data_IF_028585583463
#
_entry.id   IF_028585583463
#
_cell.length_a   1.000
_cell.length_b   1.000
_cell.length_c   1.000
_cell.angle_alpha   90.00
_cell.angle_beta   90.00
_cell.angle_gamma   90.00
#
_symmetry.space_group_name_H-M   'P 1'
#
loop_
_entity.id
_entity.type
_entity.pdbx_description
1 polymer ?
#
# COMPACT_ATOMS: atom_id res chain seq x y z
N UNK A 1 -13.49 14.54 -2.37
CA UNK A 1 -11.83 14.74 -2.06
C UNK A 1 -11.71 15.47 -1.45
N UNK A 2 -10.55 15.79 0.03
CA UNK A 2 -10.55 16.31 0.84
C UNK A 2 -9.71 17.81 0.16
N UNK A 3 -9.26 17.57 -1.12
CA UNK A 3 -8.71 18.86 -1.86
C UNK A 3 -7.24 18.48 -1.14
N UNK A 4 -6.53 18.49 -0.62
CA UNK A 4 -5.48 18.71 0.42
C UNK A 4 -4.66 17.90 -0.48
N UNK A 5 -3.30 18.36 -0.91
CA UNK A 5 -2.60 17.63 -1.24
C UNK A 5 -1.25 17.64 -0.72
N UNK A 6 -0.73 16.72 -0.11
CA UNK A 6 0.65 16.38 0.81
C UNK A 6 1.87 16.77 0.25
N UNK A 7 2.76 17.62 1.13
CA UNK A 7 3.84 18.37 1.58
C UNK A 7 4.57 18.20 2.18
N UNK A 8 5.90 18.06 2.66
CA UNK A 8 7.10 17.79 3.50
C UNK A 8 6.73 18.33 4.90
N UNK A 9 5.88 19.59 4.93
CA UNK A 9 5.61 20.17 5.75
C UNK A 9 4.62 19.22 6.74
N UNK A 10 3.99 18.74 6.08
CA UNK A 10 2.43 17.83 6.32
C UNK A 10 3.23 16.45 7.25
N UNK A 11 4.24 16.07 6.68
CA UNK A 11 4.54 15.45 7.35
C UNK A 11 5.41 15.34 8.88
N UNK A 12 6.04 16.53 8.91
CA UNK A 12 6.46 17.02 10.26
C UNK A 12 5.18 17.55 11.42
N UNK A 13 4.40 17.95 11.03
CA UNK A 13 3.12 18.52 11.50
C UNK A 13 2.21 17.12 11.83
N UNK A 14 2.29 16.32 11.43
CA UNK A 14 1.45 14.51 11.58
C UNK A 14 2.14 13.71 11.94
N UNK A 15 3.44 13.68 12.11
CA UNK A 15 4.16 12.47 12.78
C UNK A 15 3.57 11.35 13.44
N UNK A 16 2.25 11.04 13.97
CA UNK A 16 1.48 9.86 14.07
C UNK A 16 1.05 9.39 13.22
N UNK A 17 1.31 10.40 11.81
CA UNK A 17 0.83 9.75 10.46
C UNK A 17 1.79 8.19 10.32
N UNK A 18 2.05 7.26 10.50
CA UNK A 18 3.04 6.25 9.71
C UNK A 18 2.94 6.37 8.55
N UNK A 19 1.60 6.62 7.97
CA UNK A 19 2.17 6.17 6.60
C UNK A 19 0.90 7.24 5.40
N UNK A 20 1.75 8.01 4.84
CA UNK A 20 0.99 8.45 3.99
C UNK A 20 0.74 7.83 2.00
N UNK A 21 -0.60 7.93 2.48
CA UNK A 21 -1.26 7.33 1.12
C UNK A 21 -1.51 8.13 -0.28
N UNK A 22 -0.45 8.23 -0.99
CA UNK A 22 -0.53 9.00 -2.30
C UNK A 22 -0.95 8.34 -3.47
N UNK A 23 -1.23 9.06 -4.31
CA UNK A 23 -1.25 9.43 -6.13
C UNK A 23 -2.75 7.93 -6.37
N UNK A 24 -2.57 6.49 -6.04
CA UNK A 24 -3.36 5.62 -6.54
C UNK A 24 -3.54 4.72 -5.18
N UNK A 25 -4.95 3.57 -4.55
CA UNK A 25 -4.79 2.62 -3.60
C UNK A 25 -5.49 1.66 -4.72
N UNK A 26 -4.48 0.85 -4.86
CA UNK A 26 -5.45 -0.48 -5.37
C UNK A 26 -5.58 -1.76 -4.17
N UNK A 27 -6.61 -2.45 -4.08
CA UNK A 27 -7.32 -3.15 -2.87
C UNK A 27 -7.37 -4.22 -2.80
N UNK A 28 -6.42 -4.99 -1.94
CA UNK A 28 -5.87 -6.44 -2.13
C UNK A 28 -7.01 -7.19 -1.74
N UNK A 29 -7.60 -8.39 -1.88
CA UNK A 29 -8.10 -9.41 -1.47
C UNK A 29 -7.64 -10.80 -1.24
N UNK A 30 -7.93 -11.39 -0.42
CA UNK A 30 -7.47 -12.78 0.10
C UNK A 30 -8.32 -13.72 -0.55
N UNK A 31 -7.01 -14.68 -1.13
CA UNK A 31 -8.04 -15.84 -1.98
C UNK A 31 -7.97 -16.79 -1.52
N UNK A 32 -7.80 -17.25 0.04
CA UNK A 32 -8.55 -18.42 0.43
C UNK A 32 -9.20 -17.85 1.72
N UNK A 33 -9.84 -18.88 2.17
CA UNK A 33 -11.15 -18.88 3.27
C UNK A 33 -10.41 -19.16 4.26
N UNK A 34 -11.07 -18.68 5.47
CA UNK A 34 -9.95 -19.00 6.76
C UNK A 34 -8.47 -18.52 7.45
N UNK A 35 -8.08 -18.54 5.59
CA UNK A 35 -6.53 -17.83 6.38
C UNK A 35 -6.62 -16.41 6.06
N UNK A 36 -6.24 -15.55 4.10
CA UNK A 36 -6.43 -14.05 4.27
C UNK A 36 -7.82 -13.87 3.69
N UNK A 37 -8.85 -14.69 3.89
CA UNK A 37 -10.01 -14.56 3.44
C UNK A 37 -11.11 -14.79 4.27
N UNK A 38 -11.63 -14.18 5.24
CA UNK A 38 -12.60 -14.65 5.99
C UNK A 38 -12.37 -15.08 7.20
N UNK A 39 -11.06 -15.32 7.62
CA UNK A 39 -10.41 -15.46 9.03
C UNK A 39 -10.07 -14.31 9.74
N UNK A 40 -8.79 -14.35 10.69
CA UNK A 40 -8.68 -13.48 11.79
C UNK A 40 -7.52 -12.52 11.17
N UNK A 41 -6.89 -12.66 9.91
CA UNK A 41 -6.20 -12.44 8.84
C UNK A 41 -6.69 -11.84 8.04
N UNK A 42 -7.81 -11.43 7.99
CA UNK A 42 -8.12 -11.27 5.80
C UNK A 42 -7.82 -9.75 5.82
N UNK A 43 -7.35 -9.90 4.50
CA UNK A 43 -6.07 -9.01 3.64
C UNK A 43 -7.15 -7.62 3.85
N UNK A 44 -8.33 -7.88 2.87
CA UNK A 44 -9.49 -6.50 2.95
C UNK A 44 -10.07 -6.10 4.28
N UNK A 45 -10.40 -6.96 4.95
CA UNK A 45 -11.15 -6.38 6.46
C UNK A 45 -10.08 -5.53 7.04
N UNK A 46 -8.34 -6.09 6.92
CA UNK A 46 -7.21 -5.18 7.62
C UNK A 46 -6.78 -4.14 6.77
N UNK A 47 -7.77 -3.90 5.56
CA UNK A 47 -7.87 -2.55 4.92
C UNK A 47 -5.41 -2.82 4.38
N UNK A 48 -5.40 -3.56 3.47
CA UNK A 48 -4.18 -3.87 2.54
C UNK A 48 -4.45 -3.59 1.37
N UNK A 49 -3.12 -2.74 1.41
CA UNK A 49 -3.63 -2.38 -0.33
C UNK A 49 -2.31 -1.90 -0.82
N UNK A 50 -1.89 -1.38 -1.87
CA UNK A 50 -0.70 -1.40 -2.93
C UNK A 50 -1.03 0.31 -3.02
N UNK A 51 0.30 1.37 -2.44
CA UNK A 51 -0.16 2.68 -2.79
C UNK A 51 1.49 3.35 -3.02
N UNK A 52 1.18 4.40 -3.65
CA UNK A 52 2.23 5.17 -3.52
C UNK A 52 2.55 6.34 -2.05
N UNK A 53 3.81 6.39 -1.94
CA UNK A 53 4.44 7.23 -0.63
C UNK A 53 4.94 8.59 -1.01
N UNK A 54 5.48 9.13 0.16
CA UNK A 54 6.03 10.29 -0.35
C UNK A 54 7.45 9.80 -0.90
N UNK A 55 8.44 10.90 -1.60
CA UNK A 55 10.04 10.50 -2.18
C UNK A 55 11.19 10.20 -1.21
N UNK A 56 10.82 10.74 -0.06
CA UNK A 56 11.67 10.61 1.11
C UNK A 56 11.71 9.35 1.99
N UNK A 57 10.31 8.37 1.65
CA UNK A 57 10.18 7.34 2.37
C UNK A 57 11.17 6.10 2.02
N UNK A 58 11.41 5.69 2.53
CA UNK A 58 12.45 4.07 2.85
C UNK A 58 11.78 3.36 2.28
N UNK A 59 12.66 2.78 1.21
CA UNK A 59 12.06 1.31 0.52
C UNK A 59 13.14 0.19 0.87
N UNK A 60 12.07 -0.54 0.61
CA UNK A 60 12.60 -2.32 0.85
C UNK A 60 12.79 -2.55 2.49
N UNK A 61 12.24 -1.59 3.50
CA UNK A 61 12.46 -1.81 4.49
C UNK A 61 10.99 -2.00 5.33
N UNK A 62 11.03 -2.62 6.61
CA UNK A 62 9.35 -3.03 7.06
C UNK A 62 9.00 -1.29 7.55
N UNK A 63 8.07 -1.17 6.67
CA UNK A 63 7.49 0.39 6.96
C UNK A 63 6.33 0.64 7.09
N UNK A 64 5.02 -0.13 6.73
CA UNK A 64 3.81 -0.37 6.24
C UNK A 64 3.39 -1.12 7.27
N UNK A 65 2.22 -0.94 7.77
CA UNK A 65 1.41 -1.46 8.80
C UNK A 65 0.42 -2.49 7.96
N UNK A 66 1.62 -3.53 6.80
CA UNK A 66 0.99 -4.25 6.10
C UNK A 66 0.87 -4.08 4.50
N UNK A 67 0.65 -2.72 4.75
CA UNK A 67 0.16 -2.53 2.66
C UNK A 67 1.67 -2.33 1.83
N UNK A 68 1.16 -2.33 0.88
CA UNK A 68 2.52 -2.60 0.06
C UNK A 68 2.82 -1.26 -0.70
N UNK A 69 3.75 -0.69 -0.41
CA UNK A 69 4.45 0.51 -0.77
C UNK A 69 5.10 0.80 -1.96
N UNK A 70 4.85 1.67 -2.96
CA UNK A 70 5.08 1.66 -4.51
C UNK A 70 5.87 3.20 -4.08
N UNK A 71 6.75 3.70 -5.15
CA UNK A 71 6.79 4.71 -5.65
C UNK A 71 5.97 5.02 -6.20
N UNK A 72 5.62 7.13 -6.57
CA UNK A 72 4.37 7.17 -7.20
C UNK A 72 4.10 6.96 -8.29
N UNK A 73 5.65 7.44 -9.09
CA UNK A 73 5.42 6.82 -10.65
C UNK A 73 4.63 5.62 -10.96
N UNK A 74 5.61 4.56 -10.37
CA UNK A 74 6.05 2.83 -10.20
C UNK A 74 4.37 2.78 -10.35
N UNK A 75 3.47 3.11 -9.41
CA UNK A 75 2.35 2.85 -8.59
C UNK A 75 0.95 3.00 -9.86
N UNK A 76 1.38 4.64 -10.39
CA UNK A 76 0.22 5.39 -10.78
C UNK A 76 0.65 4.14 -12.43
N UNK A 77 1.64 3.74 -13.23
CA UNK A 77 2.03 2.93 -14.10
C UNK A 77 1.47 1.41 -13.89
N UNK A 78 1.41 1.03 -12.82
CA UNK A 78 0.71 -0.33 -12.67
C UNK A 78 -0.63 -0.46 -12.78
N UNK A 79 -1.23 0.83 -11.69
CA UNK A 79 -2.46 1.17 -11.78
C UNK A 79 -3.12 0.64 -13.13
N UNK A 80 -2.55 1.93 -14.57
CA UNK A 80 -3.07 1.98 -15.45
C UNK A 80 -3.12 0.59 -16.56
N UNK A 81 -1.94 -0.44 -15.75
CA UNK A 81 -1.79 -1.37 -16.39
C UNK A 81 -2.87 -2.63 -16.01
N UNK A 82 -3.49 -2.56 -15.17
CA UNK A 82 -4.10 -3.93 -14.52
C UNK A 82 -5.50 -3.44 -13.93
N UNK A 83 -6.31 -4.31 -14.20
CA UNK A 83 -7.91 -4.74 -13.79
C UNK A 83 -8.34 -5.03 -12.26
N UNK A 84 -9.23 -4.91 -11.70
CA UNK A 84 -10.00 -5.47 -10.39
C UNK A 84 -9.98 -6.86 -10.89
N UNK A 85 -9.72 -7.63 -10.13
CA UNK A 85 -9.16 -9.29 -10.24
C UNK A 85 -8.23 -9.59 -10.95
N UNK A 86 -6.75 -8.77 -11.00
CA UNK A 86 -5.54 -9.24 -11.18
C UNK A 86 -5.01 -9.79 -10.15
N UNK A 87 -4.30 -11.05 -10.17
CA UNK A 87 -3.71 -11.53 -9.50
C UNK A 87 -2.57 -11.40 -9.12
N UNK A 88 -2.68 -11.29 -7.64
CA UNK A 88 -1.12 -10.53 -7.19
C UNK A 88 -0.70 -11.83 -6.11
N UNK A 89 0.69 -12.60 -6.64
CA UNK A 89 1.62 -12.99 -6.04
C UNK A 89 2.67 -12.53 -4.80
N UNK A 90 2.12 -12.84 -3.45
CA UNK A 90 3.56 -12.31 -2.50
C UNK A 90 3.86 -13.46 -1.97
N UNK A 91 5.09 -12.82 -1.88
CA UNK A 91 6.00 -14.73 -1.35
C UNK A 91 7.19 -12.82 -0.93
N UNK A 92 7.73 -14.17 -0.02
CA UNK A 92 9.46 -13.72 1.02
C UNK A 92 10.40 -13.15 -0.05
N UNK A 93 10.75 -11.99 0.31
CA UNK A 93 11.89 -10.97 -0.16
C UNK A 93 12.76 -11.97 -0.36
N UNK A 94 13.62 -12.44 -1.40
CA UNK A 94 14.86 -13.02 -0.69
C UNK A 94 16.17 -12.63 -0.62
N UNK A 95 16.38 -12.83 0.83
CA UNK A 95 17.41 -12.38 1.32
C UNK A 95 18.32 -11.98 0.59
N UNK A 96 19.42 -10.29 0.84
CA UNK A 96 20.46 -9.92 0.17
C UNK A 96 21.29 -10.55 0.82
#
# INVERSE_FOLDING_TARGET
TTGEIYTPEMKQQYPERDDWILTRIMWLSGLEPGRNRHGNVDTMRRFIYIHGCPDDDPMGIEGSAGCIKMRNRDVIELFDQVEPGTLVYITEGKDK
#
